data_IF_761669507067
#
_entry.id   IF_761669507067
#
_cell.length_a   1.000
_cell.length_b   1.000
_cell.length_c   1.000
_cell.angle_alpha   90.00
_cell.angle_beta   90.00
_cell.angle_gamma   90.00
#
_symmetry.space_group_name_H-M   'P 1'
#
loop_
_entity.id
_entity.type
_entity.pdbx_description
1 polymer ?
#
# COMPACT_ATOMS: atom_id res chain seq x y z
N UNK A 1 -46.94 16.61 -1.61
CA UNK A 1 -45.79 15.43 -2.26
C UNK A 1 -45.37 14.33 -1.83
N UNK A 2 -45.27 12.54 -2.74
CA UNK A 2 -45.46 11.77 -1.97
C UNK A 2 -43.75 11.19 -2.01
N UNK A 3 -43.62 10.63 -1.07
CA UNK A 3 -42.60 10.21 -0.78
C UNK A 3 -42.16 9.28 -2.04
N UNK A 4 -41.19 9.10 -2.60
CA UNK A 4 -41.66 7.86 -3.85
C UNK A 4 -40.35 6.75 -2.66
N UNK A 5 -41.64 5.41 -2.58
CA UNK A 5 -40.58 4.84 -1.99
C UNK A 5 -39.86 3.87 -2.60
N UNK A 6 -39.46 4.09 -3.94
CA UNK A 6 -39.08 3.19 -5.40
C UNK A 6 -38.64 4.33 -5.88
N UNK A 7 -37.47 4.13 -6.62
CA UNK A 7 -36.49 4.77 -7.91
C UNK A 7 -36.89 3.91 -9.44
N UNK A 8 -37.10 4.52 -10.09
CA UNK A 8 -37.23 3.86 -11.24
C UNK A 8 -36.14 3.95 -12.43
N UNK A 9 -36.42 3.22 -13.34
CA UNK A 9 -35.38 3.00 -14.36
C UNK A 9 -35.06 4.56 -14.87
N UNK A 10 -36.96 4.96 -14.87
CA UNK A 10 -36.80 6.49 -15.64
C UNK A 10 -36.81 7.24 -15.13
N UNK A 11 -36.56 7.39 -13.70
CA UNK A 11 -36.26 8.90 -12.81
C UNK A 11 -34.84 8.52 -13.11
N UNK A 12 -33.94 7.86 -13.71
CA UNK A 12 -32.40 7.89 -13.35
C UNK A 12 -31.95 7.92 -14.81
N UNK A 13 -32.68 8.01 -16.08
CA UNK A 13 -33.14 8.00 -17.05
C UNK A 13 -32.88 10.00 -17.73
N UNK A 14 -33.59 10.19 -16.81
CA UNK A 14 -33.86 12.24 -16.41
C UNK A 14 -32.45 12.82 -16.16
N UNK A 15 -31.38 11.89 -15.58
CA UNK A 15 -30.33 12.72 -14.87
C UNK A 15 -29.25 11.80 -15.61
N UNK A 16 -28.66 10.66 -16.34
CA UNK A 16 -27.58 10.20 -16.60
C UNK A 16 -28.47 9.44 -17.79
N UNK A 17 -27.40 9.05 -19.22
CA UNK A 17 -27.69 8.98 -20.79
C UNK A 17 -28.22 7.37 -20.59
N UNK A 18 -28.74 6.68 -20.91
CA UNK A 18 -29.84 5.42 -21.00
C UNK A 18 -29.22 4.06 -20.93
N UNK A 19 -27.48 4.53 -21.63
CA UNK A 19 -26.86 2.95 -21.46
C UNK A 19 -26.13 3.11 -20.29
N UNK A 20 -25.79 4.10 -19.67
CA UNK A 20 -25.23 4.58 -18.42
C UNK A 20 -26.56 4.07 -17.39
N UNK A 21 -27.72 4.08 -17.59
CA UNK A 21 -28.87 4.33 -16.48
C UNK A 21 -28.69 2.51 -16.32
N UNK A 22 -28.47 1.79 -17.47
CA UNK A 22 -28.90 0.40 -17.59
C UNK A 22 -27.97 -0.23 -16.96
N UNK A 23 -26.76 0.16 -17.15
CA UNK A 23 -25.37 -0.22 -16.20
C UNK A 23 -25.61 -0.14 -14.73
N UNK A 24 -25.96 1.02 -14.43
CA UNK A 24 -26.24 1.40 -13.07
C UNK A 24 -27.25 0.69 -12.44
N UNK A 25 -28.47 0.30 -13.01
CA UNK A 25 -29.62 -0.64 -12.62
C UNK A 25 -28.83 -1.88 -12.54
N UNK A 26 -28.05 -2.69 -13.18
CA UNK A 26 -27.34 -3.82 -12.81
C UNK A 26 -26.89 -4.07 -12.27
N UNK A 27 -26.12 -2.75 -11.17
CA UNK A 27 -25.29 -2.80 -9.82
C UNK A 27 -26.14 -3.18 -8.71
N UNK A 28 -27.56 -2.76 -9.17
CA UNK A 28 -28.48 -2.78 -7.79
C UNK A 28 -28.84 -4.34 -7.83
N UNK A 29 -28.46 -5.13 -6.31
CA UNK A 29 -29.45 -6.30 -6.15
C UNK A 29 -31.13 -6.15 -6.50
N UNK A 30 -31.41 -7.15 -7.49
CA UNK A 30 -33.02 -7.54 -7.51
C UNK A 30 -33.68 -5.69 -8.62
N UNK A 31 -32.73 -4.85 -8.95
CA UNK A 31 -33.12 -4.39 -9.23
C UNK A 31 -33.46 -4.60 -11.46
N UNK A 32 -32.52 -5.60 -12.46
CA UNK A 32 -32.77 -6.56 -12.90
C UNK A 32 -33.82 -6.45 -13.51
N UNK A 33 -34.65 -7.36 -12.59
CA UNK A 33 -35.94 -8.36 -13.00
C UNK A 33 -37.03 -7.17 -12.62
N UNK A 34 -36.75 -6.35 -11.22
CA UNK A 34 -38.47 -5.69 -10.95
C UNK A 34 -38.21 -4.13 -11.34
N UNK A 35 -36.91 -3.64 -12.63
CA UNK A 35 -36.75 -2.14 -12.92
C UNK A 35 -37.13 -1.42 -12.33
N UNK A 36 -37.00 -1.62 -10.57
CA UNK A 36 -37.05 -0.85 -9.68
C UNK A 36 -36.30 -0.86 -8.37
N UNK A 37 -36.01 0.29 -7.60
CA UNK A 37 -34.61 0.32 -6.75
C UNK A 37 -35.53 0.19 -5.65
N UNK A 38 -35.32 0.11 -4.50
CA UNK A 38 -35.78 0.07 -3.36
C UNK A 38 -34.96 1.14 -2.49
N UNK A 39 -35.75 1.59 -1.96
CA UNK A 39 -34.16 2.38 -1.09
C UNK A 39 -33.44 1.99 -0.24
N UNK A 40 -33.75 1.09 0.84
CA UNK A 40 -32.57 -0.28 0.79
C UNK A 40 -31.62 -0.88 0.74
N UNK A 41 -31.87 -1.12 -0.72
CA UNK A 41 -31.13 -1.20 -1.42
C UNK A 41 -30.13 -0.25 -2.16
N UNK A 42 -30.12 0.89 -2.33
CA UNK A 42 -29.67 1.88 -3.17
C UNK A 42 -28.51 1.99 -1.75
N UNK A 43 -29.15 2.72 -0.18
CA UNK A 43 -28.19 2.33 0.84
C UNK A 43 -27.08 1.19 0.92
N UNK A 44 -27.33 0.20 1.06
CA UNK A 44 -26.64 -1.05 1.17
C UNK A 44 -25.83 -0.94 -0.43
N UNK A 45 -26.11 -0.77 -1.31
CA UNK A 45 -24.82 0.14 -2.45
C UNK A 45 -24.48 0.76 -2.38
N UNK A 46 -24.62 2.38 -1.42
CA UNK A 46 -23.76 3.21 -1.45
C UNK A 46 -22.98 2.76 0.02
N UNK A 47 -23.29 2.23 0.60
CA UNK A 47 -22.37 1.64 1.73
C UNK A 47 -21.74 0.96 1.23
N UNK A 48 -22.23 -0.24 0.75
CA UNK A 48 -20.56 -1.15 0.36
C UNK A 48 -19.92 -0.62 -1.02
N UNK A 49 -20.02 0.52 -2.05
CA UNK A 49 -19.46 1.51 -2.73
C UNK A 49 -18.25 1.93 -1.94
N UNK A 50 -18.70 2.94 -0.92
CA UNK A 50 -18.08 3.95 0.26
C UNK A 50 -17.08 3.07 0.81
N UNK A 51 -17.32 2.10 1.19
CA UNK A 51 -16.66 0.63 1.74
C UNK A 51 -15.47 0.43 0.96
N UNK A 52 -15.72 0.11 -0.50
CA UNK A 52 -15.11 -0.51 -1.66
C UNK A 52 -14.19 0.61 -1.79
N UNK A 53 -14.83 1.72 -1.65
CA UNK A 53 -13.85 2.87 -1.62
C UNK A 53 -12.92 3.14 -0.50
N UNK A 54 -13.24 2.93 0.59
CA UNK A 54 -12.20 2.92 1.73
C UNK A 54 -11.40 1.97 1.79
N UNK A 55 -11.80 0.83 1.63
CA UNK A 55 -10.30 -0.69 1.08
C UNK A 55 -9.64 0.17 0.28
N UNK A 56 -9.82 0.27 -1.21
CA UNK A 56 -8.99 1.24 -2.21
C UNK A 56 -7.88 2.02 -1.27
N UNK A 57 -8.48 3.03 -0.21
CA UNK A 57 -8.05 4.20 -0.21
C UNK A 57 -6.70 3.62 0.92
N UNK A 58 -7.58 2.58 1.57
CA UNK A 58 -6.47 2.22 2.63
C UNK A 58 -5.19 1.29 2.02
N UNK A 59 -5.45 0.53 1.32
CA UNK A 59 -4.22 -0.65 0.41
C UNK A 59 -3.57 1.00 -0.37
N UNK A 60 -4.11 1.84 -1.09
CA UNK A 60 -3.36 3.03 -1.81
C UNK A 60 -1.97 3.74 -0.91
N UNK A 61 -3.06 3.80 0.42
CA UNK A 61 -2.45 4.44 1.52
C UNK A 61 -0.94 4.11 1.96
N UNK A 62 -1.30 2.96 2.05
CA UNK A 62 -0.15 1.77 2.50
C UNK A 62 1.11 1.95 1.83
N UNK A 63 0.81 1.53 0.24
CA UNK A 63 1.60 1.83 -0.56
C UNK A 63 2.48 3.08 -0.95
N UNK A 64 2.07 3.99 -0.61
CA UNK A 64 2.16 5.60 -0.66
C UNK A 64 3.29 5.85 0.36
N UNK A 65 2.92 5.73 1.47
CA UNK A 65 3.98 5.24 2.85
C UNK A 65 5.19 4.61 2.88
N UNK A 66 5.06 3.40 2.77
CA UNK A 66 6.49 2.10 1.96
C UNK A 66 7.18 3.01 0.92
N UNK A 67 6.57 3.62 -0.13
CA UNK A 67 7.50 4.60 -0.90
C UNK A 67 7.84 5.19 -0.52
N UNK A 68 7.25 6.46 0.14
CA UNK A 68 7.76 7.54 1.15
C UNK A 68 8.87 6.88 2.15
N UNK A 69 8.72 6.14 2.96
CA UNK A 69 9.65 5.49 3.75
C UNK A 69 10.88 4.99 2.67
N UNK A 70 10.91 4.20 1.62
CA UNK A 70 11.92 4.17 0.64
C UNK A 70 12.80 5.33 0.14
N UNK A 71 11.98 6.22 -0.34
CA UNK A 71 12.65 7.54 -0.35
C UNK A 71 13.04 7.51 0.54
N UNK A 72 13.30 7.68 1.96
CA UNK A 72 13.76 8.48 3.21
C UNK A 72 15.32 7.78 3.20
N UNK A 73 14.66 6.49 3.36
CA UNK A 73 15.90 5.54 3.27
C UNK A 73 17.45 5.65 2.55
N UNK A 74 16.65 6.08 0.82
CA UNK A 74 17.83 6.73 -0.50
C UNK A 74 18.24 7.56 -0.18
N UNK A 75 17.64 8.90 0.56
CA UNK A 75 17.86 9.77 0.53
C UNK A 75 19.13 10.06 2.03
N UNK A 76 19.13 9.34 2.84
CA UNK A 76 20.19 8.82 4.06
C UNK A 76 21.29 8.06 3.13
N UNK A 77 20.67 7.39 2.47
CA UNK A 77 22.15 6.63 1.97
C UNK A 77 22.54 7.54 0.61
N UNK A 78 22.63 8.66 -0.17
CA UNK A 78 22.94 9.54 -0.71
C UNK A 78 23.54 10.40 0.41
N UNK A 79 23.29 11.28 1.52
CA UNK A 79 23.58 11.87 2.21
C UNK A 79 24.95 11.56 2.75
N UNK A 80 25.01 10.20 2.86
CA UNK A 80 26.19 9.44 3.30
C UNK A 80 27.24 9.33 2.17
N UNK A 81 27.15 9.36 1.03
CA UNK A 81 27.63 8.83 0.03
C UNK A 81 28.27 10.03 -0.24
N UNK A 82 27.33 11.69 0.10
CA UNK A 82 27.86 12.88 -0.39
C UNK A 82 28.51 13.61 0.60
N UNK A 83 28.90 12.60 1.96
CA UNK A 83 29.24 13.35 3.29
C UNK A 83 30.91 12.61 2.87
N UNK A 84 30.97 11.20 2.00
CA UNK A 84 31.98 10.60 1.68
C UNK A 84 32.88 11.42 1.05
N UNK A 85 31.96 12.15 -0.07
CA UNK A 85 32.87 12.05 -1.43
C UNK A 85 33.38 13.84 -0.58
N UNK A 86 32.35 14.71 0.07
CA UNK A 86 33.01 16.00 0.89
C UNK A 86 33.86 15.96 1.73
N UNK A 87 34.34 14.62 1.95
CA UNK A 87 35.25 14.16 3.29
C UNK A 87 36.39 13.91 2.56
N UNK A 88 36.05 13.48 0.71
CA UNK A 88 37.50 13.32 0.00
C UNK A 88 38.27 14.86 -0.45
N UNK A 89 37.34 15.70 -0.87
CA UNK A 89 37.23 16.82 -1.51
C UNK A 89 38.05 18.01 -0.63
N UNK A 90 37.62 18.09 0.79
CA UNK A 90 38.20 18.62 1.66
C UNK A 90 39.82 18.38 2.18
N UNK A 91 40.36 17.24 1.62
CA UNK A 91 41.83 17.14 1.72
C UNK A 91 42.35 16.52 3.45
N UNK A 92 41.55 16.44 4.44
CA UNK A 92 41.26 15.82 5.86
C UNK A 92 41.60 14.09 5.00
N UNK A 93 41.34 13.41 4.19
CA UNK A 93 41.65 11.91 3.70
C UNK A 93 43.10 12.31 2.78
N UNK A 94 44.02 12.41 3.71
CA UNK A 94 45.57 12.54 3.55
C UNK A 94 46.09 11.05 3.29
N UNK A 95 46.63 9.95 1.98
CA UNK A 95 46.39 8.84 1.94
C UNK A 95 47.10 8.27 2.72
N UNK A 96 47.51 8.31 3.93
CA UNK A 96 48.53 7.81 5.14
C UNK A 96 46.56 8.13 6.49
N UNK A 97 45.98 8.42 6.47
CA UNK A 97 45.12 8.40 7.44
C UNK A 97 43.96 7.90 6.62
N UNK A 98 43.75 7.80 5.77
CA UNK A 98 43.12 7.25 4.81
C UNK A 98 43.37 5.42 4.97
N UNK A 99 44.21 5.17 4.68
CA UNK A 99 44.60 3.95 4.99
C UNK A 99 44.32 3.58 6.22
N UNK A 100 44.89 3.95 7.18
CA UNK A 100 44.17 4.02 8.76
C UNK A 100 42.98 3.64 9.10
N UNK A 101 42.35 5.12 8.80
CA UNK A 101 41.05 5.07 9.27
C UNK A 101 40.03 3.76 8.38
N UNK A 102 40.31 3.71 7.36
CA UNK A 102 39.56 2.64 6.28
C UNK A 102 40.02 1.15 6.44
N UNK A 103 40.97 0.74 7.64
CA UNK A 103 41.22 -0.51 8.45
C UNK A 103 40.07 -0.55 9.08
N UNK A 104 39.92 0.42 9.80
CA UNK A 104 39.09 0.50 11.33
C UNK A 104 37.22 0.77 10.96
N UNK A 105 37.00 0.84 9.64
CA UNK A 105 35.73 0.92 8.69
C UNK A 105 35.28 -0.19 7.82
N UNK A 106 36.56 -1.02 7.65
CA UNK A 106 36.36 -1.79 6.46
C UNK A 106 35.24 -3.38 7.89
N UNK A 107 35.54 -3.26 8.77
CA UNK A 107 34.66 -4.20 10.19
C UNK A 107 32.96 -3.80 10.25
N UNK A 108 32.78 -1.85 9.84
CA UNK A 108 31.84 -1.93 9.40
C UNK A 108 30.89 -1.90 8.51
N UNK A 109 31.75 -2.20 7.26
CA UNK A 109 31.52 -2.02 5.70
C UNK A 109 30.45 -3.33 5.39
N UNK A 110 31.19 -4.68 6.58
CA UNK A 110 31.14 -5.91 6.41
C UNK A 110 29.95 -6.27 7.21
N UNK A 111 29.76 -5.70 8.51
CA UNK A 111 28.44 -5.79 9.17
C UNK A 111 26.86 -4.58 8.30
N UNK A 112 27.77 -3.91 7.72
CA UNK A 112 26.20 -3.40 7.07
C UNK A 112 26.37 -4.03 5.82
N UNK A 113 27.37 -4.81 5.12
CA UNK A 113 27.30 -5.44 4.22
C UNK A 113 26.09 -5.83 4.12
N UNK A 114 25.94 -6.86 4.75
CA UNK A 114 24.76 -8.05 5.51
C UNK A 114 23.24 -7.21 5.75
N UNK A 115 23.65 -6.11 6.28
CA UNK A 115 22.15 -5.30 6.33
C UNK A 115 21.52 -5.22 4.96
N UNK A 116 22.36 -4.43 4.28
CA UNK A 116 22.16 -3.74 3.20
C UNK A 116 21.36 -5.13 2.16
N UNK A 117 22.21 -6.18 1.98
CA UNK A 117 21.80 -7.32 1.43
C UNK A 117 20.11 -7.63 1.83
N UNK A 118 19.72 -8.01 2.95
CA UNK A 118 18.79 -8.33 3.70
C UNK A 118 17.44 -7.11 3.46
N UNK A 119 17.86 -5.60 3.27
CA UNK A 119 16.87 -4.58 3.11
C UNK A 119 16.84 -4.70 1.72
N UNK A 120 17.90 -5.11 0.69
CA UNK A 120 17.67 -5.06 -0.78
C UNK A 120 16.67 -6.50 -1.23
N UNK A 121 16.83 -7.16 -0.49
CA UNK A 121 16.34 -8.64 -1.37
C UNK A 121 14.74 -8.56 -0.47
N UNK A 122 14.68 -7.19 0.86
CA UNK A 122 12.88 -7.02 1.08
C UNK A 122 12.38 -6.18 0.26
N UNK A 123 13.18 -5.28 0.06
CA UNK A 123 12.30 -4.33 -1.07
C UNK A 123 11.76 -5.18 -2.36
N UNK A 124 13.21 -5.96 -3.07
CA UNK A 124 12.71 -7.09 -4.18
C UNK A 124 11.47 -7.92 -3.94
N UNK A 125 11.32 -8.51 -2.43
CA UNK A 125 10.43 -9.24 -2.44
C UNK A 125 8.63 -8.71 -2.22
N UNK A 126 8.91 -7.40 -1.55
CA UNK A 126 7.57 -6.56 -1.23
C UNK A 126 6.97 -6.32 -2.79
N UNK A 127 8.04 -5.07 -3.37
CA UNK A 127 7.67 -4.25 -4.86
C UNK A 127 7.76 -4.88 -5.62
N UNK A 128 8.52 -6.08 -6.22
CA UNK A 128 8.72 -7.08 -7.26
C UNK A 128 7.85 -8.19 -7.43
N UNK A 129 7.80 -9.09 -6.50
CA UNK A 129 7.34 -10.60 -6.09
C UNK A 129 6.16 -10.53 -5.73
N UNK A 130 5.86 -9.47 -4.96
CA UNK A 130 4.51 -9.29 -4.15
C UNK A 130 3.56 -10.61 -4.04
N UNK A 131 4.12 -11.38 -2.59
CA UNK A 131 3.95 -12.90 -2.54
C UNK A 131 2.32 -12.84 -1.81
N UNK A 132 1.76 -11.87 -1.06
CA UNK A 132 0.63 -11.80 -0.41
C UNK A 132 0.44 -10.02 -0.23
N UNK A 133 -0.93 -9.85 -0.23
CA UNK A 133 -1.25 -8.52 -0.19
C UNK A 133 -1.83 -8.57 1.38
N UNK A 134 -2.20 -6.89 1.65
CA UNK A 134 -2.72 -6.36 2.69
C UNK A 134 -4.48 -6.76 2.76
N UNK A 135 -4.60 -7.66 3.16
CA UNK A 135 -6.20 -8.28 4.20
C UNK A 135 -6.15 -10.22 3.69
N UNK A 136 -4.81 -10.61 2.86
CA UNK A 136 -4.55 -11.53 2.57
C UNK A 136 -4.53 -12.58 4.25
N UNK A 137 -5.39 -13.95 3.94
CA UNK A 137 -5.00 -14.78 4.90
C UNK A 137 -3.88 -15.69 4.89
N UNK A 138 -3.34 -15.65 5.72
CA UNK A 138 -1.91 -16.20 5.85
C UNK A 138 -2.03 -17.32 6.66
N UNK A 139 -1.43 -18.57 7.09
CA UNK A 139 -1.20 -19.36 7.85
C UNK A 139 0.08 -19.41 8.41
N UNK A 140 0.67 -19.00 9.61
CA UNK A 140 1.92 -19.09 9.59
C UNK A 140 2.10 -19.84 11.15
N UNK A 141 2.95 -20.80 11.27
CA UNK A 141 3.13 -21.93 12.12
C UNK A 141 1.36 -22.59 12.75
N UNK A 142 0.90 -22.61 11.82
CA UNK A 142 -0.69 -22.83 12.15
C UNK A 142 -1.47 -22.40 12.82
N UNK A 143 -1.28 -21.20 13.25
CA UNK A 143 -2.52 -20.29 12.96
C UNK A 143 -2.59 -19.26 12.22
N UNK A 144 -3.88 -19.14 12.10
CA UNK A 144 -4.64 -18.45 10.78
C UNK A 144 -4.39 -16.75 11.23
N UNK A 145 -3.96 -15.97 10.64
CA UNK A 145 -3.43 -14.46 10.67
C UNK A 145 -4.29 -13.24 9.38
N UNK A 146 -4.36 -12.58 9.42
CA UNK A 146 -4.61 -11.58 8.16
C UNK A 146 -3.48 -10.45 8.07
N UNK A 147 -2.84 -10.23 7.03
CA UNK A 147 -2.00 -9.11 6.45
C UNK A 147 -2.49 -8.19 7.17
N UNK A 148 -2.19 -7.02 8.10
CA UNK A 148 -3.01 -5.38 8.74
C UNK A 148 -1.74 -4.89 7.98
N UNK A 149 -0.77 -4.51 7.98
CA UNK A 149 -0.15 -3.67 7.30
C UNK A 149 1.54 -4.08 6.97
N UNK A 150 1.73 -3.66 5.64
CA UNK A 150 2.97 -4.13 5.30
C UNK A 150 4.25 -2.65 5.41
N UNK A 151 5.02 -2.43 5.92
CA UNK A 151 6.38 -1.90 5.76
C UNK A 151 7.43 -2.80 5.51
N UNK A 152 8.73 -1.98 4.67
CA UNK A 152 9.54 -2.33 3.82
C UNK A 152 10.24 -3.18 4.42
N UNK A 153 10.90 -3.46 6.10
CA UNK A 153 11.79 -4.17 6.64
C UNK A 153 10.48 -5.06 7.47
N UNK A 154 9.56 -4.94 7.48
CA UNK A 154 8.75 -5.76 9.00
C UNK A 154 7.15 -5.98 8.18
N UNK A 155 6.44 -7.07 8.47
CA UNK A 155 4.80 -6.87 8.14
C UNK A 155 3.71 -7.54 9.46
N UNK A 156 2.88 -6.85 9.84
CA UNK A 156 2.09 -6.83 10.64
C UNK A 156 1.06 -7.85 10.18
N UNK A 157 0.62 -8.57 11.24
CA UNK A 157 -0.29 -10.00 11.38
C UNK A 157 -1.16 -9.48 12.67
N UNK A 158 -2.46 -9.51 11.95
CA UNK A 158 -3.36 -9.79 12.95
C UNK A 158 -3.85 -11.17 13.35
N UNK A 159 -4.07 -11.67 14.56
CA UNK A 159 -4.96 -13.10 15.12
C UNK A 159 -6.02 -12.77 15.45
N UNK A 160 -6.84 -13.64 15.26
CA UNK A 160 -8.54 -14.02 15.13
C UNK A 160 -8.48 -13.71 16.96
N UNK A 161 -7.97 -13.67 17.86
CA UNK A 161 -7.52 -14.08 19.51
C UNK A 161 -7.73 -12.34 20.15
N UNK A 162 -7.53 -11.23 19.12
CA UNK A 162 -7.20 -9.77 19.65
C UNK A 162 -8.65 -9.22 19.36
#
# INVERSE_FOLDING_TARGET
MAIAKYIYLEDLMRFIREDEASKTMSLFEGAAETKRVKKASLKNWVVNALRERKALALTLGDTKTAVNQLHHMVNAVMGIIILVIWLLILGIATTQLLVVRSTQLLPVGFMFGNTCKMVFEAIIFLFVMHPFDVGDRCEMEGVQMVVEEMNILTTVFLSFDN
#
